data_IF_612404626279
#
_entry.id   IF_612404626279
#
_cell.length_a   1.000
_cell.length_b   1.000
_cell.length_c   1.000
_cell.angle_alpha   90.00
_cell.angle_beta   90.00
_cell.angle_gamma   90.00
#
_symmetry.space_group_name_H-M   'P 1'
#
loop_
_entity.id
_entity.type
_entity.pdbx_description
1 polymer ?
#
# COMPACT_ATOMS: atom_id res chain seq x y z
N UNK A 1 -21.94 -13.42 3.52
CA UNK A 1 -22.03 -12.76 4.84
C UNK A 1 -21.40 -11.08 4.58
N UNK A 2 -22.69 -10.35 5.32
CA UNK A 2 -22.68 -8.86 5.28
C UNK A 2 -22.00 -8.85 6.57
N UNK A 3 -20.82 -8.14 6.11
CA UNK A 3 -19.80 -7.29 6.80
C UNK A 3 -20.43 -5.59 7.98
N UNK A 4 -20.91 -6.07 8.99
CA UNK A 4 -21.00 -4.52 9.96
C UNK A 4 -19.72 -3.41 9.74
N UNK A 5 -20.37 -2.06 9.26
CA UNK A 5 -19.24 -0.91 9.17
C UNK A 5 -18.45 -0.82 10.49
N UNK A 6 -19.08 -1.03 11.61
CA UNK A 6 -18.08 -0.90 12.67
C UNK A 6 -16.94 -1.96 12.54
N UNK A 7 -16.82 -2.89 11.85
CA UNK A 7 -15.67 -4.26 11.81
C UNK A 7 -15.45 -3.91 10.56
N UNK A 8 -15.89 -3.16 9.38
CA UNK A 8 -15.22 -3.12 8.07
C UNK A 8 -13.93 -1.94 8.57
N UNK A 9 -14.46 -1.09 9.54
CA UNK A 9 -13.59 0.22 9.68
C UNK A 9 -12.34 -0.53 10.64
N UNK A 10 -12.65 -1.14 11.41
CA UNK A 10 -11.56 -1.73 12.47
C UNK A 10 -10.71 -3.01 11.33
N UNK A 11 -10.94 -3.55 10.30
CA UNK A 11 -10.22 -3.81 9.59
C UNK A 11 -9.63 -3.21 8.60
N UNK A 12 -10.43 -2.07 8.34
CA UNK A 12 -9.43 -1.13 7.37
C UNK A 12 -8.91 -0.31 8.08
N UNK A 13 -8.72 0.22 9.15
CA UNK A 13 -7.95 0.87 10.45
C UNK A 13 -6.69 -0.18 10.32
N UNK A 14 -7.01 -1.84 10.94
CA UNK A 14 -5.67 -2.42 10.86
C UNK A 14 -5.20 -2.21 9.82
N UNK A 15 -5.82 -2.43 8.67
CA UNK A 15 -4.66 -2.48 7.31
C UNK A 15 -3.79 -1.48 6.69
N UNK A 16 -4.77 -0.36 7.66
CA UNK A 16 -3.67 1.03 7.43
C UNK A 16 -2.58 1.33 8.19
N UNK A 17 -2.86 1.43 9.32
CA UNK A 17 -1.78 1.33 10.40
C UNK A 17 -0.77 0.31 10.77
N UNK A 18 -1.35 -0.56 10.93
CA UNK A 18 -0.33 -1.93 10.91
C UNK A 18 0.33 -2.85 9.57
N UNK A 19 -0.18 -2.50 8.51
CA UNK A 19 0.33 -3.14 7.40
C UNK A 19 0.57 -1.74 6.44
N UNK A 20 -0.04 -0.95 6.17
CA UNK A 20 0.51 -0.07 5.33
C UNK A 20 1.47 1.10 5.75
N UNK A 21 1.21 1.66 6.92
CA UNK A 21 2.16 2.58 7.77
C UNK A 21 3.31 1.83 7.85
N UNK A 22 3.04 0.54 8.69
CA UNK A 22 4.55 -0.24 9.18
C UNK A 22 5.23 -0.55 8.20
N UNK A 23 4.71 -0.98 6.96
CA UNK A 23 5.48 -1.57 5.58
C UNK A 23 6.20 -0.44 4.80
N UNK A 24 5.64 0.89 4.91
CA UNK A 24 5.90 2.52 4.37
C UNK A 24 7.17 2.44 4.98
N UNK A 25 7.38 2.50 6.40
CA UNK A 25 8.73 2.70 7.32
C UNK A 25 9.43 1.51 7.30
N UNK A 26 9.40 0.25 6.65
CA UNK A 26 10.41 -0.39 6.70
C UNK A 26 10.93 -0.58 5.36
N UNK A 27 10.17 -0.31 3.99
CA UNK A 27 10.36 0.10 3.07
C UNK A 27 11.17 1.47 2.47
N UNK A 28 11.16 2.73 3.09
CA UNK A 28 12.19 3.30 3.21
C UNK A 28 13.46 3.17 3.87
N UNK A 29 13.36 2.34 5.21
CA UNK A 29 14.65 1.94 5.90
C UNK A 29 15.37 0.80 5.20
N UNK A 30 14.34 0.27 4.06
CA UNK A 30 15.33 -0.74 3.36
C UNK A 30 16.39 -0.71 2.41
N UNK A 31 17.78 -0.50 3.04
CA UNK A 31 19.41 -0.14 2.18
C UNK A 31 19.16 -1.69 1.68
N UNK A 32 19.03 -2.85 2.00
CA UNK A 32 19.19 -4.09 1.24
C UNK A 32 18.26 -4.63 0.10
N UNK A 33 17.60 -3.70 -0.37
CA UNK A 33 16.14 -3.95 -1.36
C UNK A 33 15.23 -5.55 -1.11
N UNK A 34 15.39 -5.74 0.10
CA UNK A 34 14.50 -7.28 0.22
C UNK A 34 13.21 -6.68 -0.14
N UNK A 35 12.54 -5.56 1.00
CA UNK A 35 10.88 -5.45 0.70
C UNK A 35 10.80 -4.62 -0.91
N UNK A 36 9.44 -4.85 -1.16
CA UNK A 36 9.03 -4.97 -2.49
C UNK A 36 7.90 -3.63 -2.70
N UNK A 37 8.94 -2.44 -2.87
CA UNK A 37 7.84 -1.37 -3.49
C UNK A 37 6.70 -1.87 -4.70
N UNK A 38 6.78 -2.59 -5.26
CA UNK A 38 5.56 -2.70 -6.10
C UNK A 38 4.63 -3.36 -4.80
N UNK A 39 4.50 -4.15 -4.14
CA UNK A 39 4.15 -4.60 -3.18
C UNK A 39 3.01 -3.14 -2.51
N UNK A 40 4.46 -2.26 -1.84
CA UNK A 40 3.60 -1.40 -0.99
C UNK A 40 2.73 -0.47 -2.12
N UNK A 41 3.39 0.01 -3.15
CA UNK A 41 2.27 1.12 -4.02
C UNK A 41 0.71 0.60 -4.86
N UNK A 42 0.83 -0.84 -5.05
CA UNK A 42 0.06 -1.94 -5.45
C UNK A 42 -1.02 -1.74 -4.31
N UNK A 43 -0.94 -2.02 -2.98
CA UNK A 43 -1.32 -2.01 -2.06
C UNK A 43 -1.71 -0.94 -1.25
N UNK A 44 -1.11 0.16 -1.18
CA UNK A 44 -1.16 1.78 -1.03
C UNK A 44 -3.03 2.48 -2.40
N UNK A 45 -2.85 1.64 -3.59
CA UNK A 45 -3.76 2.13 -4.06
C UNK A 45 -5.14 1.16 -4.26
N UNK A 46 -4.99 0.08 -3.64
CA UNK A 46 -5.80 -0.62 -3.36
C UNK A 46 -6.94 -0.34 -1.93
N UNK A 47 -5.90 0.56 -1.08
CA UNK A 47 -6.61 0.87 0.19
C UNK A 47 -7.34 2.45 -0.48
N UNK A 48 -6.82 3.18 -1.18
CA UNK A 48 -7.59 4.51 -1.48
C UNK A 48 -8.56 4.08 -2.37
N UNK A 49 -9.33 3.09 -3.40
CA UNK A 49 -10.15 2.58 -4.21
C UNK A 49 -11.45 2.01 -3.05
N UNK A 50 -10.77 0.94 -1.48
CA UNK A 50 -11.24 0.20 -0.51
C UNK A 50 -11.95 1.83 -0.11
N UNK A 51 -11.32 3.12 0.44
CA UNK A 51 -11.84 4.23 0.71
C UNK A 51 -12.67 4.81 -0.04
N UNK A 52 -13.22 4.92 -1.29
CA UNK A 52 -13.48 5.64 -2.41
C UNK A 52 -15.03 5.00 -2.28
N UNK A 53 -14.91 3.38 -2.87
CA UNK A 53 -16.00 3.06 -2.78
C UNK A 53 -16.89 2.03 -1.29
N UNK A 54 -16.04 2.82 -0.09
CA UNK A 54 -17.11 2.94 1.01
C UNK A 54 -17.17 4.19 1.69
N UNK A 55 -17.30 5.46 0.86
CA UNK A 55 -17.13 7.02 1.11
C UNK A 55 -16.50 7.27 2.23
N UNK A 56 -14.58 6.52 2.70
CA UNK A 56 -14.57 6.85 3.76
C UNK A 56 -13.63 8.18 3.15
N UNK A 57 -13.06 9.26 4.28
CA UNK A 57 -12.73 10.26 3.66
C UNK A 57 -11.49 10.25 4.29
N UNK A 58 -10.42 10.46 3.35
CA UNK A 58 -9.05 10.23 3.54
C UNK A 58 -8.13 11.71 3.06
N UNK A 59 -7.44 12.00 3.77
CA UNK A 59 -6.60 13.69 3.26
C UNK A 59 -5.69 13.76 2.13
N UNK A 60 -5.01 12.55 1.77
CA UNK A 60 -4.86 12.25 0.48
C UNK A 60 -5.25 11.24 -0.35
N UNK A 61 -4.59 11.55 -2.11
CA UNK A 61 -5.31 10.96 -2.75
C UNK A 61 -4.23 9.97 -3.55
N UNK A 62 -2.93 9.34 -3.25
CA UNK A 62 -1.46 8.73 -3.74
C UNK A 62 -0.61 8.79 -2.49
N UNK A 63 0.39 8.18 -2.95
CA UNK A 63 1.43 7.48 -2.05
C UNK A 63 2.11 9.07 -2.02
N UNK A 64 2.55 9.74 -2.73
CA UNK A 64 2.80 11.90 -2.97
C UNK A 64 2.84 11.95 -2.09
N UNK A 65 1.05 12.24 -2.18
CA UNK A 65 0.40 13.25 -1.01
C UNK A 65 0.36 13.07 -0.13
N UNK A 66 0.35 11.38 0.33
CA UNK A 66 0.86 11.14 1.89
C UNK A 66 1.59 11.58 2.35
N UNK A 67 3.26 10.65 1.79
CA UNK A 67 4.63 11.24 2.07
C UNK A 67 4.60 12.76 2.55
N UNK A 68 4.03 13.50 1.43
CA UNK A 68 3.89 15.36 1.40
C UNK A 68 3.49 15.56 3.09
N UNK A 69 2.38 15.08 3.31
CA UNK A 69 1.79 15.20 4.93
C UNK A 69 2.48 14.90 5.88
N UNK A 70 3.68 13.68 5.96
CA UNK A 70 4.05 13.01 6.92
C UNK A 70 5.70 13.26 6.87
N UNK A 71 6.35 13.72 6.36
CA UNK A 71 7.59 13.88 5.91
C UNK A 71 8.13 14.86 5.39
N UNK A 72 9.30 15.57 6.20
CA UNK A 72 9.82 16.58 5.35
C UNK A 72 10.60 16.51 4.43
N UNK A 73 11.24 15.49 4.34
CA UNK A 73 12.61 14.81 2.55
C UNK A 73 11.26 13.95 1.65
N UNK A 74 9.94 14.23 2.08
CA UNK A 74 9.54 13.35 0.99
C UNK A 74 9.52 13.36 -0.24
N UNK A 75 9.86 14.22 -1.24
CA UNK A 75 10.63 14.01 -2.58
C UNK A 75 11.75 13.25 -2.57
N UNK A 76 12.71 13.11 -1.56
CA UNK A 76 13.74 12.28 -1.73
C UNK A 76 13.34 10.75 -1.59
N UNK A 77 12.08 10.68 -0.56
CA UNK A 77 11.74 9.06 -0.13
C UNK A 77 10.85 8.62 -1.60
N UNK A 78 10.16 9.61 -1.91
CA UNK A 78 9.05 9.25 -3.12
C UNK A 78 9.79 8.99 -4.31
N UNK A 79 11.08 9.33 -4.33
CA UNK A 79 11.64 9.20 -5.59
C UNK A 79 12.47 7.69 -5.29
N UNK A 80 12.88 7.29 -4.43
CA UNK A 80 13.86 6.76 -3.83
C UNK A 80 12.63 5.21 -4.20
N UNK A 81 11.89 5.00 -3.65
CA UNK A 81 10.25 4.19 -3.52
C UNK A 81 10.12 4.10 -5.68
N UNK A 82 9.98 5.03 -6.14
CA UNK A 82 9.68 5.23 -7.41
C UNK A 82 10.95 4.75 -8.13
N UNK A 83 11.85 4.51 -8.42
CA UNK A 83 12.89 3.84 -8.82
C UNK A 83 13.24 2.53 -8.29
N UNK A 84 12.75 2.06 -7.07
CA UNK A 84 13.14 0.63 -6.81
C UNK A 84 11.77 0.35 -7.31
N UNK A 85 10.45 0.63 -7.62
CA UNK A 85 8.91 0.09 -8.66
C UNK A 85 9.28 0.31 -9.59
N UNK A 86 10.25 1.09 -10.30
CA UNK A 86 10.19 0.52 -11.83
C UNK A 86 11.66 -0.29 -11.81
N UNK A 87 12.41 -0.40 -11.03
CA UNK A 87 12.96 -1.60 -11.09
C UNK A 87 12.73 -2.86 -10.92
N UNK A 88 11.96 -3.27 -9.91
CA UNK A 88 11.52 -3.95 -9.36
C UNK A 88 9.95 -5.00 -10.68
N UNK A 89 8.66 -3.72 -11.15
CA UNK A 89 8.07 -3.87 -12.26
C UNK A 89 8.81 -4.28 -13.62
N UNK A 90 10.10 -3.97 -14.19
CA UNK A 90 10.62 -4.58 -14.61
C UNK A 90 10.57 -6.32 -15.18
N UNK A 91 10.83 -6.47 -13.81
CA UNK A 91 11.05 -7.83 -13.68
C UNK A 91 10.01 -8.51 -13.74
N UNK A 92 9.02 -8.22 -13.65
CA UNK A 92 7.88 -9.08 -13.19
C UNK A 92 6.96 -9.21 -15.07
N UNK A 93 6.90 -9.90 -15.37
CA UNK A 93 6.10 -10.49 -16.97
C UNK A 93 4.84 -10.30 -17.27
N UNK A 94 4.13 -9.77 -16.15
CA UNK A 94 2.50 -9.74 -16.81
C UNK A 94 1.80 -8.77 -16.03
N UNK A 95 0.86 -8.54 -16.64
CA UNK A 95 -0.19 -7.26 -15.33
C UNK A 95 -1.02 -8.31 -14.62
N UNK A 96 0.13 -8.67 -13.27
CA UNK A 96 -0.68 -8.62 -12.13
C UNK A 96 -1.91 -7.98 -11.51
N UNK A 97 -2.76 -8.34 -11.25
CA UNK A 97 -3.89 -7.61 -10.32
C UNK A 97 -3.88 -8.34 -8.97
N UNK A 98 -3.19 -7.29 -8.35
CA UNK A 98 -3.32 -7.23 -6.95
C UNK A 98 -4.12 -7.54 -6.29
N UNK A 99 -5.19 -7.46 -6.51
CA UNK A 99 -6.81 -8.19 -5.67
C UNK A 99 -6.86 -9.59 -6.23
N UNK A 100 -6.43 -9.82 -7.06
CA UNK A 100 -6.33 -11.34 -7.66
C UNK A 100 -5.60 -12.27 -6.74
N UNK A 101 -4.15 -11.56 -6.66
CA UNK A 101 -2.87 -12.24 -6.26
C UNK A 101 -3.21 -12.35 -4.13
N UNK A 102 -3.89 -11.22 -4.08
CA UNK A 102 -4.02 -11.45 -2.65
C UNK A 102 -5.26 -11.69 -2.29
N UNK A 103 -6.40 -11.97 -3.37
CA UNK A 103 -7.33 -12.64 -2.85
C UNK A 103 -7.04 -14.45 -2.72
N UNK A 104 -6.04 -15.13 -4.14
CA UNK A 104 -6.16 -16.71 -3.39
C UNK A 104 -5.01 -16.98 -2.51
N UNK A 105 -4.29 -15.60 -1.43
CA UNK A 105 -3.61 -16.30 -0.64
C UNK A 105 -4.56 -17.25 0.46
N UNK A 106 -4.53 -17.94 0.42
CA UNK A 106 -5.33 -18.93 1.78
C UNK A 106 -4.97 -18.53 2.94
N UNK A 107 -5.24 -17.84 3.74
CA UNK A 107 -4.98 -17.47 5.24
C UNK A 107 -5.97 -18.87 6.08
N UNK A 108 -5.18 -19.79 5.82
CA UNK A 108 -5.92 -21.17 6.05
C UNK A 108 -5.30 -22.58 5.69
N UNK A 109 -4.09 -23.17 5.91
CA UNK A 109 -3.84 -24.67 6.46
C UNK A 109 -3.68 -24.62 7.78
#
# INVERSE_FOLDING_TARGET
MNLESKDFNVLLNNFYNYYLVDYLEEVISDENEELSAVLLINSFEYFLELCEKTGIKIPFNDLESYLKLNYSDYEEIYKNIVEKYRKEKSIYQGEMDFREEMSELNIGN
#
